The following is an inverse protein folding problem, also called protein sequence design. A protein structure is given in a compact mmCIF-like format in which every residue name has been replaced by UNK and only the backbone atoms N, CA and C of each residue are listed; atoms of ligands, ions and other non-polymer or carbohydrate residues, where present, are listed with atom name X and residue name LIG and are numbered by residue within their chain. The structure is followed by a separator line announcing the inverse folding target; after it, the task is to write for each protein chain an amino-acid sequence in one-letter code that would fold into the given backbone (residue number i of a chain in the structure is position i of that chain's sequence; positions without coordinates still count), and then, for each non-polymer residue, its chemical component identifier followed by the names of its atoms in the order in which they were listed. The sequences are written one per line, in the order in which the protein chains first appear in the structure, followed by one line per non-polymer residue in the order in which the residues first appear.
data_IF_489807022299
#
_entry.id   IF_489807022299
#
_cell.length_a   1.000
_cell.length_b   1.000
_cell.length_c   1.000
_cell.angle_alpha   90.00
_cell.angle_beta   90.00
_cell.angle_gamma   90.00
#
_symmetry.space_group_name_H-M   'P 1'
#
loop_
_entity.id
_entity.type
_entity.pdbx_description
1 polymer ?
#
# COMPACT_ATOMS: atom_id res chain seq x y z
N UNK A 1 -3.68 -13.86 18.13
CA UNK A 1 -2.94 -14.34 17.36
C UNK A 1 -2.21 -13.61 16.35
N UNK A 2 -3.03 -12.71 15.72
CA UNK A 2 -2.51 -11.40 14.97
C UNK A 2 -1.74 -10.06 15.34
N UNK A 3 -2.05 -9.74 17.14
CA UNK A 3 -2.32 -8.59 17.54
C UNK A 3 -0.40 -8.41 18.20
N UNK A 4 0.33 -8.92 18.19
CA UNK A 4 1.16 -9.09 18.88
C UNK A 4 2.86 -8.69 18.42
N UNK A 5 2.83 -8.53 17.05
CA UNK A 5 4.09 -8.44 16.04
C UNK A 5 4.04 -7.65 15.26
N UNK A 6 3.19 -6.35 14.75
CA UNK A 6 3.63 -5.42 13.88
C UNK A 6 4.06 -4.37 14.57
N UNK A 7 5.04 -4.54 15.04
CA UNK A 7 6.28 -3.48 15.43
C UNK A 7 6.96 -2.54 13.94
N UNK A 8 6.31 -1.31 14.12
CA UNK A 8 6.79 -0.84 12.57
C UNK A 8 8.58 -0.85 12.18
N UNK A 9 9.12 -1.53 13.11
CA UNK A 9 10.69 -1.68 12.70
C UNK A 9 10.82 -3.17 11.71
N UNK A 10 9.62 -3.78 11.76
CA UNK A 10 9.44 -5.08 11.12
C UNK A 10 8.63 -4.90 9.76
N UNK A 11 8.23 -4.10 9.39
CA UNK A 11 7.10 -4.02 8.24
C UNK A 11 8.18 -2.88 7.09
N UNK A 12 9.09 -3.15 6.95
CA UNK A 12 9.77 -2.18 6.00
C UNK A 12 11.11 -1.54 6.67
N UNK A 13 12.20 -1.81 5.90
CA UNK A 13 13.98 -1.90 6.00
C UNK A 13 14.24 0.11 5.62
N UNK A 14 13.09 0.84 5.93
CA UNK A 14 13.18 2.17 5.29
C UNK A 14 12.15 2.97 6.79
N UNK A 15 11.68 2.21 7.83
CA UNK A 15 11.78 2.75 9.04
C UNK A 15 12.81 4.32 9.97
N UNK A 16 11.83 4.90 9.77
CA UNK A 16 12.20 6.57 10.00
C UNK A 16 13.12 7.49 8.92
N UNK A 17 12.87 7.09 7.73
CA UNK A 17 13.39 7.44 6.08
C UNK A 17 12.16 8.32 5.82
N UNK A 18 12.67 9.13 5.02
CA UNK A 18 11.55 9.72 3.96
C UNK A 18 10.47 9.32 3.32
N UNK A 19 10.95 7.72 2.62
CA UNK A 19 10.59 6.62 1.84
C UNK A 19 9.45 6.12 2.41
N UNK A 20 9.84 6.04 3.84
CA UNK A 20 8.65 4.91 4.98
C UNK A 20 7.25 4.83 4.38
N UNK A 21 6.58 3.91 3.55
CA UNK A 21 5.09 3.73 3.38
C UNK A 21 4.22 2.90 4.47
N UNK A 22 3.36 3.50 4.70
CA UNK A 22 2.41 2.90 5.62
C UNK A 22 1.67 1.39 4.76
N UNK A 23 2.44 0.81 5.37
CA UNK A 23 1.96 -1.26 5.37
C UNK A 23 0.67 -1.59 4.90
N UNK A 24 -0.74 -1.28 5.36
CA UNK A 24 -1.46 -1.63 5.63
C UNK A 24 -2.51 -0.87 4.37
N UNK A 25 -3.63 -1.14 4.06
CA UNK A 25 -4.59 -0.29 2.73
C UNK A 25 -5.03 1.00 3.77
N UNK A 26 -5.13 2.14 3.01
CA UNK A 26 -5.41 3.40 3.77
C UNK A 26 -6.67 3.55 4.15
N UNK A 27 -7.19 3.64 5.57
CA UNK A 27 -8.06 3.80 6.59
C UNK A 27 -9.04 4.56 6.06
N UNK A 28 -8.71 5.19 4.95
CA UNK A 28 -10.18 6.04 4.10
C UNK A 28 -10.77 5.30 2.99
N UNK A 29 -9.55 4.22 2.25
CA UNK A 29 -9.95 3.22 1.44
C UNK A 29 -11.23 2.29 1.98
N UNK A 30 -11.07 1.94 3.32
CA UNK A 30 -11.59 0.51 4.03
C UNK A 30 -13.19 1.53 4.52
N UNK A 31 -13.02 2.75 4.70
CA UNK A 31 -14.15 3.25 5.28
C UNK A 31 -15.24 3.58 3.98
N UNK A 32 -14.57 3.94 2.64
CA UNK A 32 -15.65 3.54 1.42
C UNK A 32 -16.10 2.06 1.01
N UNK A 33 -15.19 0.91 1.30
CA UNK A 33 -15.58 -0.33 1.08
C UNK A 33 -16.46 -0.49 2.35
N UNK A 34 -15.98 0.18 3.37
CA UNK A 34 -17.33 -0.10 4.56
C UNK A 34 -18.78 0.37 4.05
N UNK A 35 -18.64 1.18 3.35
CA UNK A 35 -20.63 1.95 3.07
C UNK A 35 -20.25 0.83 1.97
N UNK A 36 -20.20 -0.13 0.91
CA UNK A 36 -20.75 -0.62 0.01
C UNK A 36 -22.22 -1.41 0.49
N UNK A 37 -22.90 -1.54 -0.41
CA UNK A 37 -23.88 -2.67 -0.33
C UNK A 37 -23.84 -3.06 -1.47
N UNK A 38 -23.75 -4.65 -1.27
CA UNK A 38 -23.59 -5.62 -2.45
C UNK A 38 -25.12 -5.84 -3.36
N UNK A 39 -26.37 -5.52 -2.31
CA UNK A 39 -27.59 -5.39 -3.34
C UNK A 39 -27.87 -4.24 -4.07
N UNK A 40 -27.30 -3.26 -4.19
CA UNK A 40 -26.63 -2.08 -5.06
C UNK A 40 -26.01 -2.52 -6.18
N UNK A 41 -24.40 -3.42 -6.04
CA UNK A 41 -23.54 -4.43 -7.14
C UNK A 41 -24.72 -4.70 -7.78
N UNK A 42 -25.19 -5.95 -6.68
CA UNK A 42 -26.19 -7.23 -8.32
C UNK A 42 -27.26 -6.29 -8.58
N UNK A 43 -27.90 -5.43 -8.25
CA UNK A 43 -28.97 -4.77 -8.66
C UNK A 43 -28.29 -3.78 -10.39
N UNK A 44 -26.62 -3.25 -9.84
CA UNK A 44 -26.14 -2.86 -11.28
C UNK A 44 -25.43 -3.72 -12.33
N UNK A 45 -25.19 -4.56 -12.20
CA UNK A 45 -24.48 -5.88 -12.51
C UNK A 45 -26.19 -6.48 -13.51
N UNK A 46 -27.09 -6.55 -12.81
CA UNK A 46 -28.56 -6.89 -13.30
C UNK A 46 -28.32 -6.01 -14.56
N UNK A 47 -28.87 -5.41 -14.74
CA UNK A 47 -29.42 -3.92 -15.59
C UNK A 47 -27.85 -3.75 -16.49
N UNK A 48 -26.37 -3.91 -16.05
CA UNK A 48 -25.62 -3.59 -17.18
C UNK A 48 -25.83 -5.00 -18.31
N UNK A 49 -25.72 -6.55 -17.50
CA UNK A 49 -26.11 -7.60 -18.15
C UNK A 49 -27.21 -7.44 -19.29
N UNK A 50 -28.53 -6.66 -18.73
CA UNK A 50 -29.81 -6.28 -19.88
C UNK A 50 -29.49 -5.92 -20.50
N UNK A 51 -28.65 -4.58 -20.44
CA UNK A 51 -28.07 -3.85 -21.45
C UNK A 51 -27.28 -4.30 -22.42
N UNK A 52 -25.81 -5.16 -21.96
CA UNK A 52 -25.27 -5.81 -22.76
C UNK A 52 -25.50 -6.76 -23.70
N UNK A 53 -27.08 -7.84 -23.27
CA UNK A 53 -27.98 -8.59 -23.91
C UNK A 53 -28.06 -7.95 -24.38
N UNK A 54 -29.13 -6.55 -24.94
CA UNK A 54 -29.60 -5.79 -25.67
C UNK A 54 -29.01 -5.21 -26.68
N UNK A 55 -27.40 -5.09 -26.35
CA UNK A 55 -26.12 -4.72 -27.09
C UNK A 55 -26.18 -5.78 -28.29
N UNK A 56 -25.65 -7.14 -27.44
CA UNK A 56 -25.69 -8.10 -28.62
C UNK A 56 -26.46 -8.47 -29.55
N UNK A 57 -28.01 -7.86 -29.42
CA UNK A 57 -29.17 -8.34 -29.99
C UNK A 57 -28.95 -6.81 -31.22
N UNK A 58 -29.07 -5.68 -30.91
CA UNK A 58 -28.79 -5.05 -32.00
C UNK A 58 -27.65 -5.09 -32.80
N UNK A 59 -26.11 -5.28 -32.40
CA UNK A 59 -25.09 -5.80 -33.24
C UNK A 59 -25.28 -7.18 -34.07
N UNK A 60 -25.72 -7.80 -33.79
CA UNK A 60 -26.50 -8.83 -34.53
C UNK A 60 -27.73 -8.95 -35.80
N UNK A 61 -28.79 -7.63 -35.31
CA UNK A 61 -29.28 -6.91 -36.46
C UNK A 61 -28.64 -6.51 -37.31
N UNK A 62 -27.63 -5.68 -37.04
CA UNK A 62 -27.07 -4.51 -37.78
C UNK A 62 -26.15 -5.75 -38.96
N UNK A 63 -25.36 -6.58 -38.38
CA UNK A 63 -24.78 -7.23 -39.31
C UNK A 63 -25.42 -8.56 -40.11
N UNK A 64 -26.40 -8.47 -39.81
CA UNK A 64 -27.61 -9.20 -40.32
C UNK A 64 -28.05 -8.44 -41.86
N UNK A 65 -28.13 -7.01 -41.71
CA UNK A 65 -29.39 -6.58 -42.44
C UNK A 65 -27.76 -5.54 -43.49
N UNK A 66 -27.03 -5.94 -42.98
CA UNK A 66 -25.41 -4.91 -43.93
C UNK A 66 -25.14 -6.23 -44.55
N UNK A 67 -24.80 -5.51 -45.73
CA UNK A 67 -23.93 -6.24 -46.60
C UNK A 67 -21.88 -6.70 -46.53
N UNK A 68 -21.72 -7.80 -47.04
CA UNK A 68 -20.13 -8.27 -46.05
C UNK A 68 -18.95 -7.05 -46.30
N UNK A 69 -19.33 -6.34 -47.24
CA UNK A 69 -18.36 -5.47 -47.84
C UNK A 69 -18.60 -3.99 -47.05
N UNK A 70 -19.47 -4.00 -46.33
CA UNK A 70 -20.06 -2.81 -45.37
C UNK A 70 -20.51 -3.03 -44.02
N UNK A 71 -19.67 -4.23 -43.20
CA UNK A 71 -19.75 -5.03 -42.20
C UNK A 71 -18.65 -4.26 -41.00
N UNK A 72 -17.55 -4.29 -42.09
CA UNK A 72 -16.45 -3.47 -41.32
C UNK A 72 -15.55 -2.22 -41.33
N UNK A 73 -15.57 -1.35 -40.19
CA UNK A 73 -15.13 -1.87 -39.12
C UNK A 73 -15.54 -1.95 -37.75
N UNK A 74 -17.65 -2.16 -38.69
CA UNK A 74 -18.20 -2.27 -36.99
C UNK A 74 -18.33 -3.28 -36.53
N UNK A 75 -18.47 -4.54 -37.08
CA UNK A 75 -18.25 -5.86 -36.19
C UNK A 75 -17.05 -6.30 -35.44
N UNK A 76 -16.00 -6.13 -36.08
CA UNK A 76 -14.46 -6.05 -35.23
C UNK A 76 -14.79 -5.09 -34.18
N UNK A 77 -14.98 -3.66 -34.35
CA UNK A 77 -15.04 -2.94 -32.83
C UNK A 77 -16.13 -3.25 -32.10
N UNK A 78 -17.28 -3.49 -32.04
CA UNK A 78 -18.35 -4.03 -31.47
C UNK A 78 -17.92 -5.08 -30.78
N UNK A 79 -17.51 -6.60 -31.28
CA UNK A 79 -16.76 -7.56 -30.84
C UNK A 79 -15.57 -7.86 -29.72
N UNK A 80 -14.84 -6.37 -29.99
CA UNK A 80 -13.56 -6.39 -28.74
C UNK A 80 -14.33 -5.56 -27.69
N UNK A 81 -15.80 -4.39 -27.96
CA UNK A 81 -16.60 -4.49 -26.67
C UNK A 81 -17.22 -5.40 -26.20
N UNK A 82 -17.77 -6.36 -26.89
CA UNK A 82 -18.56 -6.79 -26.09
C UNK A 82 -17.36 -8.41 -25.54
N UNK A 83 -16.21 -8.70 -25.69
CA UNK A 83 -15.60 -9.47 -25.23
C UNK A 83 -15.31 -8.48 -23.90
N UNK A 84 -14.64 -7.25 -24.10
CA UNK A 84 -14.17 -6.61 -22.37
C UNK A 84 -16.08 -6.48 -21.77
N UNK A 85 -16.78 -6.43 -22.00
CA UNK A 85 -17.67 -6.39 -21.12
C UNK A 85 -18.57 -7.78 -20.56
N UNK A 86 -17.73 -9.20 -20.95
CA UNK A 86 -18.08 -9.86 -20.00
C UNK A 86 -17.32 -10.35 -18.82
N UNK A 87 -16.01 -9.35 -18.76
CA UNK A 87 -14.98 -9.70 -17.07
C UNK A 87 -15.97 -9.45 -16.48
N UNK A 88 -17.20 -8.83 -15.82
CA UNK A 88 -16.91 -8.00 -14.26
C UNK A 88 -18.35 -8.96 -13.59
N UNK A 89 -18.31 -10.16 -14.19
CA UNK A 89 -19.14 -10.95 -13.36
C UNK A 89 -18.49 -11.36 -12.20
N UNK A 90 -19.57 -10.93 -10.89
CA UNK A 90 -19.28 -11.35 -9.51
C UNK A 90 -17.78 -11.38 -9.24
N UNK A 91 -17.06 -10.94 -9.65
CA UNK A 91 -15.45 -11.12 -9.45
C UNK A 91 -15.31 -10.43 -7.73
N UNK A 92 -15.39 -9.35 -7.49
CA UNK A 92 -15.41 -8.57 -6.21
C UNK A 92 -16.09 -9.60 -5.28
N UNK A 93 -17.49 -9.78 -5.52
CA UNK A 93 -18.36 -10.64 -4.36
C UNK A 93 -17.22 -12.16 -3.99
N UNK A 94 -16.82 -12.66 -5.02
CA UNK A 94 -16.40 -13.63 -4.67
C UNK A 94 -15.18 -13.78 -3.57
N UNK A 95 -14.56 -12.41 -4.29
CA UNK A 95 -12.71 -11.97 -3.43
C UNK A 95 -13.21 -11.73 -1.70
N UNK A 96 -14.68 -11.02 -1.91
CA UNK A 96 -14.92 -10.62 -0.30
C UNK A 96 -14.88 -12.02 0.62
N UNK A 97 -15.87 -12.92 0.05
CA UNK A 97 -16.21 -14.09 0.54
C UNK A 97 -14.57 -15.05 1.17
N UNK A 98 -14.18 -14.90 -0.20
CA UNK A 98 -12.75 -15.35 0.33
C UNK A 98 -11.98 -14.94 1.49
N UNK A 99 -11.89 -14.00 1.30
CA UNK A 99 -11.45 -13.07 2.44
C UNK A 99 -11.96 -12.97 3.89
N UNK A 100 -13.57 -12.99 3.54
CA UNK A 100 -14.36 -13.50 5.10
C UNK A 100 -14.28 -14.98 5.94
N UNK A 101 -13.81 -15.98 4.81
CA UNK A 101 -13.52 -17.05 4.91
C UNK A 101 -12.05 -17.20 5.57
N UNK A 102 -11.07 -16.48 5.34
CA UNK A 102 -9.95 -16.29 5.37
C UNK A 102 -9.72 -15.97 7.00
N UNK A 103 -10.02 -14.62 7.41
CA UNK A 103 -10.03 -14.06 8.70
C UNK A 103 -11.10 -14.78 9.31
N UNK A 104 -11.90 -16.22 9.02
CA UNK A 104 -13.11 -16.89 9.93
C UNK A 104 -14.07 -15.46 10.51
N UNK A 105 -14.38 -15.11 9.83
CA UNK A 105 -15.26 -13.60 10.19
C UNK A 105 -16.75 -14.69 9.98
N UNK A 106 -18.04 -14.35 10.70
CA UNK A 106 -19.03 -15.01 11.45
C UNK A 106 -20.19 -14.03 10.89
N UNK A 107 -21.27 -13.64 10.05
CA UNK A 107 -22.21 -12.95 10.13
C UNK A 107 -23.27 -13.14 11.73
N UNK A 108 -23.61 -11.91 12.02
CA UNK A 108 -23.70 -11.67 13.25
C UNK A 108 -25.24 -12.28 13.37
N UNK A 109 -25.82 -12.85 14.33
CA UNK A 109 -27.13 -13.48 14.99
C UNK A 109 -28.73 -12.34 14.33
N UNK A 110 -28.77 -13.23 13.22
CA UNK A 110 -30.14 -12.74 12.78
C UNK A 110 -29.48 -12.06 11.32
N UNK A 111 -28.15 -12.01 10.30
CA UNK A 111 -27.98 -11.90 9.66
C UNK A 111 -27.49 -12.91 9.17
N UNK A 112 -28.01 -12.89 7.30
CA UNK A 112 -27.70 -14.39 6.48
C UNK A 112 -26.52 -14.30 6.29
N UNK A 113 -25.67 -12.66 5.94
CA UNK A 113 -23.99 -13.10 4.88
C UNK A 113 -23.17 -11.97 5.96
N UNK A 114 -22.21 -12.02 5.62
CA UNK A 114 -21.47 -11.27 6.21
C UNK A 114 -21.52 -9.52 5.42
N UNK A 115 -21.54 -8.57 5.85
CA UNK A 115 -21.48 -7.42 4.95
C UNK A 115 -19.74 -6.79 4.48
N UNK A 116 -20.34 -6.31 4.00
CA UNK A 116 -18.33 -5.03 3.70
C UNK A 116 -18.45 -4.90 4.79
N UNK A 117 -19.47 -3.99 5.56
CA UNK A 117 -19.79 -3.15 6.72
C UNK A 117 -19.17 -3.78 7.90
N UNK A 118 -19.18 -5.32 8.09
CA UNK A 118 -19.12 -5.57 8.88
C UNK A 118 -17.59 -5.72 9.19
N UNK A 119 -16.78 -6.53 7.77
CA UNK A 119 -15.56 -6.33 7.74
C UNK A 119 -14.70 -5.78 7.90
N UNK A 120 -14.86 -4.34 6.45
CA UNK A 120 -14.40 -3.34 7.01
C UNK A 120 -14.30 -2.44 7.94
N UNK A 121 -15.30 -2.16 8.84
CA UNK A 121 -15.81 -1.08 9.75
C UNK A 121 -14.09 -1.68 10.96
N UNK A 122 -14.01 -2.90 11.08
CA UNK A 122 -13.19 -3.57 12.42
C UNK A 122 -11.78 -3.35 11.51
N UNK A 123 -11.62 -3.26 10.32
CA UNK A 123 -10.26 -3.71 9.77
C UNK A 123 -10.31 -1.46 9.05
N UNK A 124 -10.80 -1.06 9.34
CA UNK A 124 -11.06 0.97 9.03
C UNK A 124 -10.29 1.65 10.57
N UNK A 125 -10.65 0.66 11.89
CA UNK A 125 -10.21 0.96 13.15
C UNK A 125 -9.18 0.52 13.70
N UNK A 126 -8.96 -0.53 12.91
CA UNK A 126 -7.62 -1.15 13.12
C UNK A 126 -6.31 -0.64 12.06
N UNK A 127 -6.71 -0.08 11.53
CA UNK A 127 -5.85 0.66 10.07
C UNK A 127 -5.40 2.17 10.57
N UNK A 128 -7.11 2.78 11.46
CA UNK A 128 -6.29 4.23 11.98
C UNK A 128 -5.79 4.36 12.88
N UNK A 129 -6.06 3.01 13.90
CA UNK A 129 -5.16 3.22 15.51
C UNK A 129 -3.78 2.76 14.94
N UNK A 130 -3.31 1.72 14.14
CA UNK A 130 -1.88 1.73 13.76
C UNK A 130 -1.52 2.59 13.18
N UNK A 131 -1.87 3.00 11.94
CA UNK A 131 -1.23 4.54 11.49
C UNK A 131 -1.18 5.18 12.43
N UNK A 132 -1.90 5.88 13.31
CA UNK A 132 -1.13 6.69 13.90
C UNK A 132 -0.60 6.11 15.26
N UNK A 133 0.08 4.83 15.37
CA UNK A 133 1.46 4.42 16.14
C UNK A 133 1.68 4.09 15.01
N UNK A 134 2.37 4.13 14.17
CA UNK A 134 3.28 3.75 12.97
C UNK A 134 4.02 5.34 12.52
N UNK A 135 3.09 6.65 12.74
CA UNK A 135 3.83 7.39 12.42
C UNK A 135 4.51 8.11 13.76
N UNK A 136 3.70 7.97 14.93
CA UNK A 136 4.36 8.00 16.01
C UNK A 136 5.77 7.43 16.59
N UNK A 137 5.80 6.49 15.67
CA UNK A 137 7.17 5.67 15.90
C UNK A 137 8.30 5.87 15.12
N UNK A 138 7.84 5.70 13.79
CA UNK A 138 9.03 6.49 12.67
C UNK A 138 9.55 7.86 12.77
N UNK A 139 8.69 8.81 13.63
CA UNK A 139 8.89 10.28 14.22
C UNK A 139 10.13 9.93 15.10
N UNK A 140 9.65 8.83 15.98
CA UNK A 140 10.80 8.43 17.40
C UNK A 140 12.22 8.36 16.55
N UNK A 141 11.97 7.29 15.47
CA UNK A 141 13.64 6.55 14.69
C UNK A 141 13.92 7.68 14.21
N UNK A 142 13.26 8.55 13.22
CA UNK A 142 13.54 9.88 12.74
C UNK A 142 14.90 10.38 13.78
N UNK A 143 14.13 10.89 14.94
CA UNK A 143 15.16 11.45 16.04
C UNK A 143 16.01 10.95 16.83
N UNK A 144 15.88 9.25 16.83
CA UNK A 144 17.10 8.81 17.39
C UNK A 144 18.18 8.37 16.34
N UNK A 145 17.68 8.43 14.89
CA UNK A 145 18.89 8.37 13.54
C UNK A 145 19.42 10.18 13.52
N UNK A 146 19.03 11.14 14.17
CA UNK A 146 19.40 12.10 13.70
C UNK A 146 20.37 12.53 14.75
N UNK A 147 20.19 12.43 16.08
CA UNK A 147 20.99 12.13 17.42
C UNK A 147 22.00 11.24 17.32
N UNK A 148 22.36 10.99 16.78
CA UNK A 148 23.08 9.30 16.21
C UNK A 148 23.96 10.29 15.56
N UNK A 149 23.59 10.87 14.22
CA UNK A 149 24.41 11.70 13.27
C UNK A 149 25.29 12.50 14.07
N UNK A 150 24.55 13.73 14.71
CA UNK A 150 25.04 14.55 15.69
C UNK A 150 26.25 13.92 16.60
N UNK A 151 26.15 13.02 17.35
CA UNK A 151 27.08 12.77 18.16
C UNK A 151 27.82 11.84 17.03
N UNK A 152 27.67 11.04 16.18
CA UNK A 152 29.23 10.58 15.10
C UNK A 152 29.15 12.02 14.56
N UNK A 153 29.21 13.10 14.55
CA UNK A 153 29.95 14.08 14.09
C UNK A 153 30.80 15.19 15.00
N UNK A 154 30.40 14.80 16.43
CA UNK A 154 31.02 15.25 17.57
C UNK A 154 32.30 14.43 17.85
N UNK A 155 32.26 13.25 17.61
CA UNK A 155 33.15 12.32 18.19
C UNK A 155 34.10 12.82 16.93
N UNK A 156 33.82 12.20 15.54
CA UNK A 156 34.73 13.20 14.06
C UNK A 156 35.58 14.48 15.00
N UNK A 157 34.81 15.14 15.48
CA UNK A 157 35.49 16.51 15.51
C UNK A 157 36.43 16.63 16.67
N UNK A 158 36.01 16.20 17.55
CA UNK A 158 37.11 16.37 18.71
C UNK A 158 37.65 14.91 19.07
N UNK A 159 37.51 13.96 17.46
CA UNK A 159 38.83 13.27 17.51
C UNK A 159 40.03 14.00 16.40
N UNK A 160 39.70 14.82 15.64
CA UNK A 160 40.28 15.47 14.72
C UNK A 160 41.76 16.71 15.47
N UNK A 161 40.79 16.95 16.38
CA UNK A 161 41.14 18.54 16.91
C UNK A 161 42.54 17.69 18.20
N UNK A 162 42.24 16.31 18.71
CA UNK A 162 43.29 15.57 19.36
C UNK A 162 44.11 15.42 18.33
N UNK A 163 44.48 15.32 17.22
CA UNK A 163 45.29 15.01 16.17
C UNK A 163 46.73 16.23 16.06
N UNK A 164 47.58 16.13 17.20
CA UNK A 164 48.66 17.41 17.13
C UNK A 164 49.44 16.57 18.04
N UNK A 165 50.39 15.78 17.87
CA UNK A 165 51.45 15.07 18.31
C UNK A 165 52.59 16.66 18.04
N UNK A 166 53.37 16.74 19.06
CA UNK A 166 54.30 17.48 19.11
C UNK A 166 55.58 16.63 18.33
N UNK A 167 55.82 17.20 16.92
CA UNK A 167 57.05 16.53 16.12
C UNK A 167 58.38 16.76 17.06
N UNK A 168 58.64 15.55 18.17
CA UNK A 168 59.69 15.89 18.89
C UNK A 168 61.05 16.43 18.08
N UNK A 169 61.42 17.75 18.33
CA UNK A 169 62.42 18.46 17.96
C UNK A 169 63.94 17.05 17.95
N UNK A 170 63.95 16.27 17.60
CA UNK A 170 65.07 15.53 17.81
C UNK A 170 66.76 15.88 16.40
N UNK A 171 66.48 17.48 16.87
CA UNK A 171 67.51 18.22 16.48
C UNK A 171 68.49 18.29 17.05
N UNK A 172 69.94 17.39 16.64
CA UNK A 172 71.66 16.83 17.04
C UNK A 172 72.01 18.15 17.54
N UNK A 173 71.55 19.49 17.42
CA UNK A 173 72.00 20.98 18.34
C UNK A 173 71.88 20.98 19.48
N UNK A 174 70.77 20.31 20.13
CA UNK A 174 70.76 20.32 21.87
C UNK A 174 71.58 19.44 22.54
N UNK A 175 72.55 18.42 21.89
CA UNK A 175 73.45 18.23 22.76
C UNK A 175 75.24 18.40 22.56
N UNK A 176 75.21 19.95 22.18
CA UNK A 176 76.19 20.26 22.16
C UNK A 176 76.72 21.42 23.09
N UNK A 177 76.13 21.81 24.21
CA UNK A 177 75.69 22.95 25.18
C UNK A 177 76.60 22.20 26.51
N UNK A 178 76.91 21.20 26.69
CA UNK A 178 77.39 20.62 28.19
C UNK A 178 79.20 19.87 28.21
N UNK A 179 80.03 20.72 27.59
CA UNK A 179 80.98 20.61 28.66
C UNK A 179 81.78 22.20 28.52
N UNK A 180 82.64 22.80 30.04
CA UNK A 180 83.94 22.97 29.98
C UNK A 180 84.39 23.84 29.81
#
# INVERSE_FOLDING_TARGET
MLFQYCSVSSLGGDAGRETCVYPLPEPHDLFQASQLKFEDFQKDLARLRKDLRACISEVEKVCKISDEENLEPFKEKMDDFLKQGKLCDNWCIFRFLELTVFFSVKAKAGEKEVSPNMFFSIWHEFSSDFKDQWKKENKTILKERLKAAEESFRQAKEKASYSVKPKQSSGIKAKLGMKI
#
